data_IF_814375467511
#
_entry.id   IF_814375467511
#
_cell.length_a   1.000
_cell.length_b   1.000
_cell.length_c   1.000
_cell.angle_alpha   90.00
_cell.angle_beta   90.00
_cell.angle_gamma   90.00
#
_symmetry.space_group_name_H-M   'P 1'
#
loop_
_entity.id
_entity.type
_entity.pdbx_description
1 polymer ?
#
# COMPACT_ATOMS: atom_id res chain seq x y z
N UNK A 1 12.62 -18.48 3.16
CA UNK A 1 11.18 -17.99 3.26
C UNK A 1 11.19 -16.93 3.56
N UNK A 2 11.79 -16.23 4.34
CA UNK A 2 11.48 -14.68 4.99
C UNK A 2 11.88 -13.59 3.84
N UNK A 3 13.25 -14.03 3.35
CA UNK A 3 14.12 -13.57 2.35
C UNK A 3 13.52 -13.47 0.96
N UNK A 4 13.23 -14.66 0.69
CA UNK A 4 12.19 -15.02 -0.40
C UNK A 4 10.69 -13.77 -0.75
N UNK A 5 9.98 -13.81 0.07
CA UNK A 5 8.99 -13.42 0.61
C UNK A 5 9.37 -11.61 0.28
N UNK A 6 10.52 -11.15 1.34
CA UNK A 6 10.89 -9.92 0.91
C UNK A 6 11.36 -9.22 -0.22
N UNK A 7 12.05 -10.31 -0.92
CA UNK A 7 12.42 -10.11 -1.98
C UNK A 7 11.09 -9.38 -2.96
N UNK A 8 10.31 -10.28 -3.31
CA UNK A 8 8.84 -10.71 -3.73
C UNK A 8 8.19 -9.09 -3.49
N UNK A 9 8.01 -9.13 -2.30
CA UNK A 9 7.69 -7.87 -1.67
C UNK A 9 8.22 -6.27 -2.65
N UNK A 10 9.52 -6.29 -2.12
CA UNK A 10 10.73 -5.61 -3.10
C UNK A 10 10.24 -5.77 -4.13
N UNK A 11 10.09 -6.52 -5.36
CA UNK A 11 10.15 -6.00 -6.77
C UNK A 11 8.26 -5.65 -7.18
N UNK A 12 7.84 -6.26 -6.27
CA UNK A 12 6.29 -6.00 -6.33
C UNK A 12 5.92 -4.76 -6.66
N UNK A 13 6.63 -3.80 -4.93
CA UNK A 13 5.65 -2.51 -4.58
C UNK A 13 7.12 -1.19 -5.04
N UNK A 14 7.89 -2.10 -5.98
CA UNK A 14 9.12 -1.16 -6.70
C UNK A 14 7.82 -0.88 -8.38
N UNK A 15 7.35 -2.40 -9.14
CA UNK A 15 6.95 -2.26 -10.12
C UNK A 15 5.29 -1.27 -10.00
N UNK A 16 4.56 -1.25 -8.45
CA UNK A 16 3.93 -0.01 -8.55
C UNK A 16 4.01 1.32 -8.16
N UNK A 17 5.12 1.76 -7.98
CA UNK A 17 5.91 2.92 -7.47
C UNK A 17 6.03 2.98 -9.25
N UNK A 18 6.39 2.70 -9.48
CA UNK A 18 6.90 2.43 -11.48
C UNK A 18 5.78 3.04 -12.83
N UNK A 19 4.81 2.20 -12.23
CA UNK A 19 3.06 2.65 -12.92
C UNK A 19 2.68 3.88 -12.08
N UNK A 20 2.95 3.90 -11.23
CA UNK A 20 2.45 5.53 -11.14
C UNK A 20 2.97 7.06 -11.29
N UNK A 21 4.01 6.76 -12.22
CA UNK A 21 4.80 8.07 -13.02
C UNK A 21 3.44 8.62 -14.23
N UNK A 22 2.20 7.85 -14.33
CA UNK A 22 1.63 8.23 -15.35
C UNK A 22 0.62 9.43 -14.35
N UNK A 23 0.33 8.83 -13.48
CA UNK A 23 -1.01 9.38 -12.59
C UNK A 23 -0.63 11.06 -11.80
N UNK A 24 -1.59 12.12 -11.90
CA UNK A 24 -1.37 13.60 -11.41
C UNK A 24 -1.15 13.39 -9.91
N UNK A 25 -1.37 12.62 -9.13
CA UNK A 25 -1.23 12.38 -7.92
C UNK A 25 0.32 11.53 -7.80
N UNK A 26 1.08 11.10 -8.37
CA UNK A 26 1.87 10.01 -8.56
C UNK A 26 3.00 10.06 -7.13
N UNK A 27 3.10 11.56 -6.54
CA UNK A 27 4.50 11.25 -5.95
C UNK A 27 4.05 10.83 -4.37
N UNK A 28 2.85 10.71 -4.02
CA UNK A 28 2.25 10.24 -3.09
C UNK A 28 2.34 8.52 -2.76
N UNK A 29 1.76 8.52 -3.73
CA UNK A 29 1.81 6.63 -4.30
C UNK A 29 3.08 6.44 -4.42
N UNK A 30 4.30 7.23 -4.91
CA UNK A 30 5.76 6.46 -5.18
C UNK A 30 6.41 6.93 -3.59
N UNK A 31 6.00 7.53 -3.09
CA UNK A 31 6.39 8.11 -1.60
C UNK A 31 6.05 6.38 -0.38
N UNK A 32 5.02 5.91 -0.76
CA UNK A 32 4.48 5.05 0.04
C UNK A 32 4.37 3.68 -0.47
N UNK A 33 4.91 3.97 -1.85
CA UNK A 33 5.11 1.95 -2.38
C UNK A 33 6.46 1.99 -2.32
N UNK A 34 7.10 3.09 -2.60
CA UNK A 34 9.07 2.85 -2.24
C UNK A 34 9.05 2.85 -0.85
N UNK A 35 8.57 3.25 0.00
CA UNK A 35 8.68 3.08 1.14
C UNK A 35 8.48 1.70 1.82
N UNK A 36 7.51 0.79 1.35
CA UNK A 36 7.25 -0.49 1.50
C UNK A 36 8.78 -1.18 0.78
N UNK A 37 8.52 -0.63 -0.04
CA UNK A 37 9.75 -1.39 -1.12
C UNK A 37 11.00 -1.90 -0.26
N UNK A 38 11.72 -0.08 0.05
CA UNK A 38 12.68 0.21 1.31
C UNK A 38 12.30 -0.99 1.95
N UNK A 39 11.44 -0.75 3.17
CA UNK A 39 11.26 -1.85 4.50
C UNK A 39 11.51 -3.23 3.82
N UNK A 40 11.28 -3.54 2.78
CA UNK A 40 11.39 -4.92 2.50
C UNK A 40 12.52 -5.00 1.93
N UNK A 41 13.10 -4.36 0.90
CA UNK A 41 14.54 -4.57 1.20
C UNK A 41 15.66 -4.86 2.23
N UNK A 42 15.11 -3.43 3.45
CA UNK A 42 16.02 -3.78 4.55
C UNK A 42 15.51 -4.90 5.29
N UNK A 43 14.06 -5.49 5.12
CA UNK A 43 14.19 -6.93 6.01
C UNK A 43 14.82 -7.98 4.97
N UNK A 44 14.79 -8.30 3.77
CA UNK A 44 15.98 -8.62 3.36
C UNK A 44 17.16 -8.69 3.71
N UNK A 45 17.91 -7.90 4.17
CA UNK A 45 19.19 -7.78 4.71
C UNK A 45 19.36 -7.61 6.27
N UNK A 46 18.09 -7.85 6.91
CA UNK A 46 17.87 -8.08 8.34
C UNK A 46 18.49 -6.42 8.47
N UNK A 47 18.31 -6.02 8.85
CA UNK A 47 18.39 -4.53 8.93
C UNK A 47 17.33 -3.60 9.06
N UNK A 48 15.83 -3.75 8.99
CA UNK A 48 14.70 -2.65 9.15
C UNK A 48 14.21 -3.05 10.46
N UNK A 49 14.63 -1.93 11.59
CA UNK A 49 14.03 -1.94 12.50
C UNK A 49 12.42 -2.12 12.73
N UNK A 50 12.07 -2.56 14.03
CA UNK A 50 10.24 -2.71 13.70
C UNK A 50 9.64 -1.58 13.96
N UNK A 51 10.11 -0.36 14.84
CA UNK A 51 9.32 0.86 14.82
C UNK A 51 9.53 1.54 13.41
N UNK A 52 10.41 1.18 12.44
CA UNK A 52 9.80 1.95 11.01
C UNK A 52 8.96 1.16 10.38
N UNK A 53 8.66 0.11 10.72
CA UNK A 53 7.56 -0.73 10.03
C UNK A 53 5.85 -0.42 10.65
N UNK A 54 5.95 -0.47 11.94
CA UNK A 54 5.03 0.44 12.67
C UNK A 54 4.77 1.57 12.08
N UNK A 55 5.69 2.41 11.90
CA UNK A 55 5.47 4.29 11.90
C UNK A 55 4.92 3.92 10.39
N UNK A 56 5.17 3.27 9.38
CA UNK A 56 4.41 3.19 8.10
C UNK A 56 3.59 2.47 8.24
N UNK A 57 2.54 1.59 8.53
CA UNK A 57 1.50 1.26 9.15
C UNK A 57 0.33 2.18 9.31
N UNK A 58 1.41 3.11 10.80
CA UNK A 58 0.39 3.97 10.85
C UNK A 58 0.23 4.99 10.07
N UNK A 59 0.91 5.40 9.44
CA UNK A 59 0.96 6.66 8.50
C UNK A 59 -0.30 5.95 6.89
N UNK A 60 -0.21 4.44 6.70
CA UNK A 60 -1.32 4.01 6.16
C UNK A 60 -2.01 3.93 6.87
N UNK A 61 -2.53 3.97 8.07
CA UNK A 61 -4.20 3.33 8.78
C UNK A 61 -4.59 4.60 9.01
N UNK A 62 -4.28 6.24 9.08
CA UNK A 62 -4.21 7.30 9.27
C UNK A 62 -4.89 7.56 8.14
N UNK A 63 -4.22 7.55 6.90
CA UNK A 63 -4.81 8.13 5.45
C UNK A 63 -5.95 6.81 5.00
N UNK A 64 -5.93 5.75 5.24
CA UNK A 64 -7.39 4.79 5.17
C UNK A 64 -8.30 5.26 5.81
N UNK A 65 -8.11 5.94 7.39
CA UNK A 65 -8.76 6.61 7.77
C UNK A 65 -9.81 7.83 7.38
N UNK A 66 -8.94 8.38 6.44
CA UNK A 66 -9.75 9.36 5.83
C UNK A 66 -10.71 8.84 4.87
N UNK A 67 -9.95 7.97 3.88
CA UNK A 67 -10.91 7.29 2.81
C UNK A 67 -12.16 6.03 3.94
N UNK A 68 -12.22 5.92 4.93
CA UNK A 68 -12.96 4.82 5.42
C UNK A 68 -14.15 5.11 5.13
N UNK A 69 -15.05 6.41 5.15
CA UNK A 69 -16.20 6.73 4.63
C UNK A 69 -16.89 6.09 3.33
N UNK A 70 -16.13 6.68 2.06
CA UNK A 70 -15.97 6.10 1.00
C UNK A 70 -15.77 4.84 0.34
N UNK A 71 -14.86 3.77 1.59
CA UNK A 71 -14.71 2.77 1.38
C UNK A 71 -16.39 2.34 1.70
N UNK A 72 -16.96 2.33 2.69
CA UNK A 72 -18.18 1.86 3.17
C UNK A 72 -19.19 2.68 2.55
N UNK A 73 -19.55 3.31 1.37
CA UNK A 73 -20.46 4.08 0.37
C UNK A 73 -20.28 3.41 -0.49
N UNK A 74 -18.78 2.96 -1.21
CA UNK A 74 -18.57 1.80 -2.28
C UNK A 74 -19.86 0.36 -1.58
N UNK A 75 -19.25 0.16 -0.49
CA UNK A 75 -19.59 -0.98 -0.08
C UNK A 75 -21.82 -1.07 0.20
N UNK A 76 -22.11 0.20 0.14
CA UNK A 76 -23.15 0.25 0.25
C UNK A 76 -24.29 0.13 -0.76
N UNK A 77 -23.61 0.81 -2.16
CA UNK A 77 -23.87 0.80 -3.21
C UNK A 77 -23.46 -0.81 -4.16
N UNK A 78 -23.15 -1.70 -3.36
CA UNK A 78 -23.20 -3.22 -3.60
C UNK A 78 -22.02 -3.33 -4.41
N UNK A 79 -20.58 -2.98 -4.18
CA UNK A 79 -19.79 -2.85 -4.59
C UNK A 79 -19.04 -3.16 -6.02
N UNK A 80 -20.01 -2.38 -7.08
CA UNK A 80 -19.51 -2.32 -8.39
C UNK A 80 -17.94 -1.89 -8.72
N UNK A 81 -17.83 -2.37 -10.11
CA UNK A 81 -16.94 -2.82 -10.65
C UNK A 81 -15.46 -1.37 -10.39
N UNK A 82 -14.36 -1.88 -9.46
CA UNK A 82 -13.67 -0.88 -9.70
C UNK A 82 -12.53 -0.78 -10.74
N UNK A 83 -12.51 -2.00 -11.71
CA UNK A 83 -11.78 -2.14 -12.83
C UNK A 83 -11.71 -1.25 -13.78
N UNK A 84 -13.09 -0.43 -13.81
CA UNK A 84 -13.66 0.29 -15.28
C UNK A 84 -12.62 1.24 -15.01
N UNK A 85 -12.27 2.13 -16.29
CA UNK A 85 -12.22 3.35 -16.41
C UNK A 85 -12.39 4.53 -15.52
N UNK A 86 -11.56 5.44 -15.20
CA UNK A 86 -11.59 6.63 -14.42
C UNK A 86 -12.66 7.33 -15.29
N UNK A 87 -13.83 7.30 -15.34
CA UNK A 87 -14.80 8.52 -15.94
C UNK A 87 -14.95 9.52 -14.84
N UNK A 88 -15.19 10.77 -15.19
CA UNK A 88 -15.15 11.84 -13.99
C UNK A 88 -16.90 12.16 -12.92
N UNK A 89 -17.50 10.99 -13.72
CA UNK A 89 -19.18 10.56 -13.33
C UNK A 89 -19.20 9.22 -12.21
N UNK A 90 -17.63 8.60 -12.21
CA UNK A 90 -17.70 7.36 -10.76
C UNK A 90 -16.65 7.88 -9.77
N UNK A 91 -16.41 9.16 -9.30
CA UNK A 91 -15.46 9.67 -8.07
C UNK A 91 -15.03 8.22 -6.99
N UNK A 92 -15.81 7.56 -6.71
CA UNK A 92 -16.09 6.09 -5.79
C UNK A 92 -14.98 5.51 -6.40
N UNK A 93 -14.82 5.19 -7.69
CA UNK A 93 -13.80 4.11 -7.94
C UNK A 93 -12.49 4.58 -7.63
N UNK A 94 -11.90 5.67 -7.89
CA UNK A 94 -10.27 6.25 -7.28
C UNK A 94 -10.18 5.96 -5.60
N UNK A 95 -11.55 6.72 -4.83
CA UNK A 95 -11.30 6.45 -3.86
C UNK A 95 -10.98 4.93 -2.76
N UNK A 96 -12.29 4.07 -3.19
CA UNK A 96 -11.68 2.69 -3.26
C UNK A 96 -10.58 1.99 -3.71
N UNK A 97 -10.30 2.44 -4.37
CA UNK A 97 -8.45 2.00 -5.23
C UNK A 97 -7.54 2.73 -4.74
N UNK A 98 -8.04 3.61 -3.95
CA UNK A 98 -7.05 4.39 -3.07
C UNK A 98 -6.67 3.18 -1.55
N UNK A 99 -7.96 3.62 -1.04
CA UNK A 99 -7.96 2.49 0.04
C UNK A 99 -7.68 1.05 -0.14
N UNK A 100 -7.86 0.65 -0.92
CA UNK A 100 -7.19 -0.78 -1.41
C UNK A 100 -5.72 -0.99 -1.35
N UNK A 101 -4.88 0.12 -2.20
CA UNK A 101 -3.60 0.44 -2.25
C UNK A 101 -2.89 0.31 -1.00
N UNK A 102 -3.86 1.16 -0.47
CA UNK A 102 -2.63 1.44 0.98
C UNK A 102 -2.80 0.49 2.18
N UNK A 103 -4.32 -0.83 2.04
CA UNK A 103 -4.64 -1.87 2.56
C UNK A 103 -3.46 -2.98 2.15
N UNK A 104 -3.11 -2.67 0.96
CA UNK A 104 -1.72 -3.66 0.29
C UNK A 104 -0.73 -3.20 0.89
N UNK A 105 -0.23 -2.09 1.09
CA UNK A 105 0.80 -1.33 1.62
C UNK A 105 0.81 -1.82 3.17
N UNK A 106 -0.08 -1.86 3.75
CA UNK A 106 -0.09 -1.94 5.45
C UNK A 106 0.20 -3.58 5.23
N UNK A 107 -0.06 -4.86 4.55
CA UNK A 107 -0.16 -5.90 4.60
C UNK A 107 1.54 -6.24 3.49
N UNK A 108 2.05 -5.26 2.77
CA UNK A 108 3.31 -5.38 2.43
C UNK A 108 4.34 -5.31 4.14
N UNK A 109 4.23 -4.32 4.46
CA UNK A 109 4.69 -4.08 5.80
C UNK A 109 4.64 -5.03 6.91
N UNK A 110 3.59 -5.12 7.52
CA UNK A 110 3.08 -6.75 8.56
C UNK A 110 3.67 -8.10 7.87
N UNK A 111 3.90 -8.18 6.82
CA UNK A 111 5.04 -9.56 6.07
C UNK A 111 5.78 -9.18 6.23
N UNK A 112 6.72 -8.21 5.81
CA UNK A 112 8.19 -7.88 6.22
C UNK A 112 8.39 -7.68 7.19
N UNK A 113 7.60 -7.52 8.54
CA UNK A 113 7.92 -6.97 9.63
C UNK A 113 9.38 -8.04 10.21
N UNK A 114 9.79 -7.44 11.26
CA UNK A 114 10.67 -8.29 12.01
C UNK A 114 9.83 -8.88 12.78
N UNK A 115 10.11 -10.61 13.37
CA UNK A 115 9.49 -11.14 14.18
C UNK A 115 10.96 -11.59 15.02
N UNK A 116 10.40 -10.96 16.26
CA UNK A 116 11.86 -11.01 17.49
C UNK A 116 12.50 -12.65 17.29
N UNK A 117 13.52 -12.46 17.62
CA UNK A 117 13.99 -13.80 18.59
C UNK A 117 13.39 -14.09 19.41
N UNK A 118 12.47 -15.04 19.72
CA UNK A 118 12.10 -15.92 21.43
C UNK A 118 13.52 -16.57 20.94
#
# INVERSE_FOLDING_TARGET
MKKTISIIVFIVFILFAAVQYNDPDALRWIAIYGYVSLAALGAYFGRVPRWAIYAGMLVCLIWMGTLFKDFIHWIQMGMPSIVDEMHTTKPHIELVREFLGLLLAMIGLWVVRPRGNK
#
